data_IF_444275979712
#
_entry.id   IF_444275979712
#
_cell.length_a   1.000
_cell.length_b   1.000
_cell.length_c   1.000
_cell.angle_alpha   90.00
_cell.angle_beta   90.00
_cell.angle_gamma   90.00
#
_symmetry.space_group_name_H-M   'P 1'
#
loop_
_entity.id
_entity.type
_entity.pdbx_description
1 polymer ?
#
# COMPACT_ATOMS: atom_id res chain seq x y z
N UNK A 1 39.47 7.53 -30.86
CA UNK A 1 39.54 8.39 -29.85
C UNK A 1 38.96 8.00 -28.63
N UNK A 2 40.12 7.99 -27.79
CA UNK A 2 39.51 6.52 -26.20
C UNK A 2 38.65 7.39 -25.53
N UNK A 3 37.85 6.64 -25.03
CA UNK A 3 36.87 6.83 -23.97
C UNK A 3 37.24 7.00 -22.93
N UNK A 4 37.56 8.50 -22.59
CA UNK A 4 38.09 8.32 -20.84
C UNK A 4 37.06 7.56 -19.80
N UNK A 5 37.84 6.87 -19.09
CA UNK A 5 37.30 6.26 -18.53
C UNK A 5 36.77 7.34 -16.93
N UNK A 6 35.60 7.50 -16.94
CA UNK A 6 35.37 8.55 -16.31
C UNK A 6 34.70 8.36 -14.62
N UNK A 7 35.19 6.29 -14.15
CA UNK A 7 34.99 5.76 -13.13
C UNK A 7 35.85 6.33 -11.89
N UNK A 8 36.67 6.76 -12.47
CA UNK A 8 38.64 6.91 -11.62
C UNK A 8 39.01 8.18 -10.82
N UNK A 9 37.95 9.29 -11.27
CA UNK A 9 37.71 10.13 -10.61
C UNK A 9 36.27 10.59 -9.41
N UNK A 10 35.31 9.39 -9.17
CA UNK A 10 34.46 9.72 -8.46
C UNK A 10 35.22 8.95 -6.95
N UNK A 11 34.79 10.34 -5.96
CA UNK A 11 35.34 9.24 -4.63
C UNK A 11 34.34 8.16 -4.45
N UNK A 12 35.12 7.12 -4.07
CA UNK A 12 33.85 5.62 -3.57
C UNK A 12 33.15 5.80 -2.56
N UNK A 13 33.63 6.94 -1.05
CA UNK A 13 33.02 6.88 -0.28
C UNK A 13 32.25 7.86 -0.34
N UNK A 14 32.15 9.31 -0.90
CA UNK A 14 31.12 9.93 -0.64
C UNK A 14 30.19 10.15 -1.89
N UNK A 15 30.78 9.63 -3.57
CA UNK A 15 30.07 9.81 -4.54
C UNK A 15 30.71 11.05 -5.09
N UNK A 16 31.61 11.65 -4.65
CA UNK A 16 31.30 13.37 -5.17
C UNK A 16 32.64 12.96 -6.42
N UNK A 17 32.13 13.75 -7.58
CA UNK A 17 32.95 14.15 -8.15
C UNK A 17 33.54 15.30 -8.61
N UNK A 18 35.12 15.50 -8.27
CA UNK A 18 35.77 16.37 -8.10
C UNK A 18 35.51 17.98 -9.25
N UNK A 19 35.44 16.92 -10.53
CA UNK A 19 35.39 18.42 -11.54
C UNK A 19 33.88 18.77 -11.68
N UNK A 20 32.93 17.58 -12.20
CA UNK A 20 32.27 18.22 -12.50
C UNK A 20 31.34 19.16 -10.79
N UNK A 21 31.84 19.08 -9.85
CA UNK A 21 31.21 18.73 -8.25
C UNK A 21 29.94 18.76 -8.54
N UNK A 22 29.61 17.35 -9.01
CA UNK A 22 28.35 16.43 -8.87
C UNK A 22 28.60 15.20 -8.02
N UNK A 23 27.41 14.92 -7.26
CA UNK A 23 27.58 13.93 -6.61
C UNK A 23 26.87 12.38 -7.06
N UNK A 24 27.77 11.58 -7.27
CA UNK A 24 26.71 10.63 -7.77
C UNK A 24 26.50 9.22 -6.81
N UNK A 25 25.46 8.14 -7.41
CA UNK A 25 25.15 7.45 -6.15
C UNK A 25 26.22 6.13 -5.98
N UNK A 26 26.16 6.11 -4.99
CA UNK A 26 27.21 4.67 -4.54
C UNK A 26 26.47 3.69 -4.64
N UNK A 27 24.93 3.58 -4.41
CA UNK A 27 24.42 3.04 -4.48
C UNK A 27 24.26 1.88 -5.97
N UNK A 28 24.34 0.65 -6.10
CA UNK A 28 23.85 0.17 -7.82
C UNK A 28 22.67 0.62 -8.34
N UNK A 29 22.41 0.82 -9.51
CA UNK A 29 21.12 1.19 -10.34
C UNK A 29 19.75 -0.04 -9.77
N UNK A 30 18.89 0.39 -9.63
CA UNK A 30 17.75 -0.60 -9.27
C UNK A 30 16.92 -0.42 -10.66
N UNK A 31 16.96 -1.40 -10.84
CA UNK A 31 16.08 -1.38 -12.28
C UNK A 31 14.55 -1.86 -12.03
N UNK A 32 13.86 -0.39 -12.59
CA UNK A 32 12.18 -0.41 -12.15
C UNK A 32 11.84 -1.55 -13.57
N UNK A 33 10.45 -1.73 -13.13
CA UNK A 33 9.64 -2.28 -14.13
C UNK A 33 9.69 -1.47 -15.19
N UNK A 34 9.49 -2.12 -16.55
CA UNK A 34 9.31 -0.90 -17.45
C UNK A 34 8.21 -0.53 -17.83
N UNK A 35 8.16 0.79 -18.33
CA UNK A 35 6.85 1.59 -19.33
C UNK A 35 6.38 1.55 -20.16
N UNK A 36 5.12 1.57 -20.96
CA UNK A 36 4.01 1.34 -20.16
C UNK A 36 3.60 -0.20 -19.70
N UNK A 37 3.57 -0.98 -18.57
CA UNK A 37 3.13 -1.68 -17.93
C UNK A 37 2.13 -2.12 -16.91
N UNK A 38 0.91 -2.61 -16.97
CA UNK A 38 0.07 -2.62 -16.23
C UNK A 38 0.56 -3.70 -15.26
N UNK A 39 0.37 -2.92 -13.78
CA UNK A 39 1.18 -3.39 -12.81
C UNK A 39 0.77 -2.65 -11.44
N UNK A 40 -0.06 -2.69 -10.49
CA UNK A 40 0.03 -2.51 -9.31
C UNK A 40 0.73 -2.93 -8.58
N UNK A 41 0.86 -1.80 -7.45
CA UNK A 41 1.57 -1.93 -6.34
C UNK A 41 1.87 -3.34 -5.82
N UNK A 42 0.21 -3.63 -5.50
CA UNK A 42 -0.05 -4.88 -5.43
C UNK A 42 0.38 -6.22 -5.47
N UNK A 43 0.41 -6.29 -6.84
CA UNK A 43 0.92 -7.19 -7.73
C UNK A 43 2.83 -7.12 -7.42
N UNK A 44 2.89 -6.00 -7.61
CA UNK A 44 4.36 -5.91 -7.82
C UNK A 44 4.91 -6.31 -6.32
N UNK A 45 4.67 -6.34 -4.91
CA UNK A 45 4.58 -6.60 -4.00
C UNK A 45 4.76 -8.63 -3.74
N UNK A 46 3.80 -8.71 -4.17
CA UNK A 46 3.17 -10.18 -4.41
C UNK A 46 4.67 -10.36 -4.91
N UNK A 47 5.07 -9.95 -5.39
CA UNK A 47 6.51 -10.81 -6.86
C UNK A 47 7.33 -11.07 -6.54
N UNK A 48 7.56 -9.64 -5.51
CA UNK A 48 8.49 -10.01 -4.41
C UNK A 48 9.15 -10.65 -3.91
N UNK A 49 7.67 -11.19 -3.01
CA UNK A 49 7.73 -12.21 -2.04
C UNK A 49 7.58 -13.80 -1.90
N UNK A 50 7.02 -13.96 -3.55
CA UNK A 50 7.00 -15.47 -4.11
C UNK A 50 8.13 -15.51 -4.42
N UNK A 51 9.32 -14.58 -4.99
CA UNK A 51 10.40 -15.15 -5.49
C UNK A 51 11.64 -15.25 -4.29
N UNK A 52 11.11 -15.05 -3.08
CA UNK A 52 12.20 -14.91 -1.87
C UNK A 52 11.50 -16.01 -0.77
N UNK A 53 10.30 -16.73 -0.55
CA UNK A 53 10.06 -17.65 0.42
C UNK A 53 9.55 -18.88 -0.52
N UNK A 54 10.90 -20.24 0.54
CA UNK A 54 10.73 -21.59 0.11
C UNK A 54 9.64 -22.24 0.87
N UNK A 55 8.97 -21.84 1.68
CA UNK A 55 7.72 -22.57 2.47
C UNK A 55 7.04 -21.59 2.52
N UNK A 56 6.36 -20.67 1.30
CA UNK A 56 5.34 -19.88 1.15
C UNK A 56 3.83 -19.96 2.35
N UNK A 57 3.63 -21.34 2.63
CA UNK A 57 2.17 -21.66 3.29
C UNK A 57 2.13 -21.62 4.46
N UNK A 58 3.45 -21.60 5.87
CA UNK A 58 3.66 -21.21 6.81
C UNK A 58 4.23 -20.29 7.59
N UNK A 59 4.91 -19.52 6.44
CA UNK A 59 5.53 -18.14 6.96
C UNK A 59 4.69 -17.06 7.50
N UNK A 60 4.94 -16.95 8.78
CA UNK A 60 4.02 -15.49 9.52
C UNK A 60 4.39 -14.43 8.63
N UNK A 61 3.11 -13.96 7.70
CA UNK A 61 3.63 -12.13 7.21
C UNK A 61 3.28 -11.47 8.04
N UNK A 62 2.06 -11.35 9.05
CA UNK A 62 1.83 -10.22 9.53
C UNK A 62 1.81 -10.88 11.49
N UNK A 63 1.94 -10.05 12.46
CA UNK A 63 2.07 -10.48 13.45
C UNK A 63 1.50 -9.33 14.58
N UNK A 64 0.34 -9.51 15.28
CA UNK A 64 -0.37 -8.51 16.63
C UNK A 64 0.60 -8.88 17.68
N UNK A 65 1.48 -7.70 18.05
CA UNK A 65 2.23 -7.81 18.82
C UNK A 65 0.97 -8.04 20.33
N UNK A 66 0.20 -7.36 20.09
CA UNK A 66 -0.33 -7.42 21.56
C UNK A 66 -1.04 -8.93 22.00
N UNK A 67 -1.73 -9.19 21.34
CA UNK A 67 -2.42 -10.77 21.35
C UNK A 67 -1.30 -12.25 20.79
N UNK A 68 -0.52 -11.68 19.98
CA UNK A 68 0.35 -12.80 19.18
C UNK A 68 -0.10 -13.71 18.18
N UNK A 69 -1.73 -13.22 17.89
CA UNK A 69 -1.87 -13.27 16.34
C UNK A 69 -1.24 -13.03 15.25
N UNK A 70 -1.13 -14.37 14.53
CA UNK A 70 -0.20 -14.09 13.47
C UNK A 70 -1.22 -14.50 12.04
N UNK A 71 -1.09 -13.67 10.67
CA UNK A 71 -1.77 -14.31 9.34
C UNK A 71 -0.37 -14.48 8.45
N UNK A 72 -0.89 -15.99 8.26
CA UNK A 72 0.39 -16.53 6.93
C UNK A 72 0.72 -15.58 5.77
N UNK A 73 1.30 -16.05 4.84
CA UNK A 73 1.32 -15.24 3.71
C UNK A 73 0.24 -15.94 3.03
N UNK A 74 -0.34 -17.22 2.57
CA UNK A 74 -1.15 -17.58 2.15
C UNK A 74 -2.22 -17.20 2.50
N UNK A 75 -2.73 -17.39 3.76
CA UNK A 75 -3.83 -16.74 4.37
C UNK A 75 -3.97 -15.00 3.84
N UNK A 76 -3.14 -14.09 4.16
CA UNK A 76 -2.93 -13.02 3.31
C UNK A 76 -2.94 -12.56 2.07
N UNK A 77 -2.76 -13.65 1.30
CA UNK A 77 -2.86 -13.80 -0.07
C UNK A 77 -4.40 -13.76 -0.68
N UNK A 78 -5.38 -14.84 0.19
CA UNK A 78 -6.63 -15.30 -0.19
C UNK A 78 -7.14 -14.51 0.75
N UNK A 79 -7.21 -13.46 1.94
CA UNK A 79 -7.81 -12.84 2.48
C UNK A 79 -8.28 -11.42 1.64
N UNK A 80 -7.05 -10.91 0.60
CA UNK A 80 -6.69 -10.22 0.48
C UNK A 80 -7.40 -10.23 -1.31
N UNK A 81 -7.14 -11.30 -1.73
CA UNK A 81 -8.51 -11.37 -2.92
C UNK A 81 -9.84 -11.69 -2.44
N UNK A 82 -10.17 -12.20 -1.69
CA UNK A 82 -11.52 -12.31 -1.17
C UNK A 82 -12.08 -11.21 -0.95
N UNK A 83 -11.58 -10.31 0.15
CA UNK A 83 -11.77 -8.92 0.13
C UNK A 83 -11.98 -7.52 -0.85
N UNK A 84 -11.01 -8.07 -2.14
CA UNK A 84 -11.35 -7.37 -2.72
C UNK A 84 -12.37 -7.34 -3.59
N UNK A 85 -12.57 -8.77 -3.91
CA UNK A 85 -13.92 -9.66 -4.49
C UNK A 85 -14.93 -8.85 -3.88
N UNK A 86 -15.11 -9.04 -2.90
CA UNK A 86 -16.02 -8.79 -1.72
C UNK A 86 -16.76 -7.34 -1.97
N UNK A 87 -15.49 -6.17 -1.75
CA UNK A 87 -15.70 -4.81 -1.71
C UNK A 87 -15.86 -4.12 -3.20
N UNK A 88 -15.69 -5.02 -3.79
CA UNK A 88 -16.17 -4.87 -5.71
C UNK A 88 -17.57 -4.71 -5.95
N UNK A 89 -17.77 -6.19 -5.60
CA UNK A 89 -19.47 -6.70 -5.31
C UNK A 89 -20.69 -6.10 -4.54
N UNK A 90 -20.24 -5.93 -3.49
CA UNK A 90 -20.93 -5.45 -2.63
C UNK A 90 -21.43 -3.58 -2.64
N UNK A 91 -19.82 -3.14 -2.80
CA UNK A 91 -19.98 -1.56 -2.98
C UNK A 91 -19.57 -0.64 -3.92
N UNK A 92 -19.49 -2.09 -5.02
CA UNK A 92 -19.58 -1.35 -6.71
C UNK A 92 -18.31 -0.33 -6.44
N UNK A 93 -16.80 -0.77 -5.85
CA UNK A 93 -15.63 -0.15 -5.91
C UNK A 93 -14.80 -1.04 -7.01
N UNK A 94 -14.34 0.82 -7.95
CA UNK A 94 -13.63 0.46 -9.31
C UNK A 94 -12.59 1.62 -9.24
N UNK A 95 -11.51 0.88 -10.57
CA UNK A 95 -10.75 1.89 -10.93
C UNK A 95 -10.92 3.65 -10.47
N UNK A 96 -9.94 4.37 -9.73
CA UNK A 96 -10.24 5.68 -9.42
C UNK A 96 -11.40 5.94 -8.20
N UNK A 97 -12.06 5.30 -8.20
CA UNK A 97 -12.73 5.16 -6.86
C UNK A 97 -11.75 6.05 -5.30
N UNK A 98 -12.38 6.84 -4.57
CA UNK A 98 -11.64 6.89 -3.33
C UNK A 98 -11.84 6.42 -2.23
N UNK A 99 -10.98 5.59 -1.34
CA UNK A 99 -11.31 5.34 -0.45
C UNK A 99 -10.96 5.89 0.98
N UNK A 100 -11.26 6.46 1.85
CA UNK A 100 -10.87 7.33 3.06
C UNK A 100 -10.82 6.25 4.02
N UNK A 101 -9.40 5.97 4.53
CA UNK A 101 -9.83 5.15 6.06
C UNK A 101 -9.21 6.17 7.32
N UNK A 102 -9.93 5.72 8.04
CA UNK A 102 -9.88 6.34 9.31
C UNK A 102 -9.82 5.25 10.49
N UNK A 103 -8.80 4.75 10.45
CA UNK A 103 -8.38 3.45 11.62
C UNK A 103 -7.01 3.64 11.98
N UNK A 104 -6.90 2.74 13.92
CA UNK A 104 -6.08 2.75 14.27
C UNK A 104 -5.42 1.74 13.57
N UNK A 105 -3.95 1.51 14.21
CA UNK A 105 -3.40 0.40 13.40
C UNK A 105 -3.77 -1.02 13.77
N UNK A 106 -3.91 -1.46 13.02
CA UNK A 106 -4.58 -3.00 13.08
C UNK A 106 -4.17 -3.98 11.79
N UNK A 107 -4.46 -5.61 12.16
CA UNK A 107 -3.82 -6.32 11.61
C UNK A 107 -4.80 -6.19 9.49
N UNK A 108 -6.32 -5.83 9.73
CA UNK A 108 -7.03 -5.45 9.21
C UNK A 108 -6.68 -4.20 7.80
N UNK A 109 -5.44 -3.68 8.33
CA UNK A 109 -5.47 -2.71 7.68
C UNK A 109 -4.60 -3.20 5.96
N UNK A 110 -3.09 -3.58 6.43
CA UNK A 110 -2.84 -4.36 5.59
C UNK A 110 -3.51 -4.98 4.12
N UNK A 111 -4.47 -5.66 4.53
CA UNK A 111 -5.36 -6.70 4.02
C UNK A 111 -6.15 -5.45 3.05
N UNK A 112 -7.34 -4.41 3.91
CA UNK A 112 -8.00 -3.58 3.25
C UNK A 112 -6.96 -3.02 1.99
N UNK A 113 -5.90 -2.57 2.84
CA UNK A 113 -4.99 -1.62 1.40
C UNK A 113 -4.69 -2.31 0.52
N UNK A 114 -3.89 -3.45 0.73
CA UNK A 114 -3.76 -4.82 -0.68
C UNK A 114 -4.91 -4.37 -1.43
N UNK A 115 -6.52 -5.47 -0.71
CA UNK A 115 -7.54 -5.15 -1.50
C UNK A 115 -8.13 -4.12 -2.40
N UNK A 116 -7.95 -2.87 -2.02
CA UNK A 116 -8.33 -1.64 -2.79
C UNK A 116 -7.35 -1.82 -3.96
N UNK A 117 -5.77 -1.64 -3.64
CA UNK A 117 -4.78 -0.92 -4.59
C UNK A 117 -4.77 -2.14 -5.30
N UNK A 118 -5.20 -3.53 -5.23
CA UNK A 118 -5.43 -4.23 -6.65
C UNK A 118 -6.78 -4.08 -7.71
N UNK A 119 -7.47 -3.41 -6.82
CA UNK A 119 -9.20 -2.59 -8.10
C UNK A 119 -8.65 -1.65 -8.40
N UNK A 120 -7.54 -0.92 -8.12
CA UNK A 120 -7.01 0.50 -8.65
C UNK A 120 -7.89 1.47 -7.59
N UNK A 121 -8.40 1.13 -6.41
CA UNK A 121 -8.87 2.33 -5.81
C UNK A 121 -7.83 3.14 -5.03
N UNK A 122 -7.92 4.27 -4.97
CA UNK A 122 -7.03 5.43 -4.20
C UNK A 122 -7.52 5.19 -2.99
N UNK A 123 -6.44 4.57 -2.00
CA UNK A 123 -6.58 5.02 -0.68
C UNK A 123 -6.14 6.11 0.02
N UNK A 124 -7.36 7.06 0.92
CA UNK A 124 -6.85 8.02 1.59
C UNK A 124 -6.74 8.28 3.34
N UNK A 125 -5.53 7.46 3.75
CA UNK A 125 -5.20 7.26 5.18
C UNK A 125 -5.58 8.68 6.13
N UNK A 126 -5.86 8.61 6.91
CA UNK A 126 -6.16 9.93 7.59
C UNK A 126 -5.71 8.98 9.08
N UNK A 127 -4.95 10.21 9.77
CA UNK A 127 -4.39 9.34 11.65
C UNK A 127 -5.94 9.92 12.57
N UNK A 128 -6.37 8.47 12.76
CA UNK A 128 -7.35 8.42 13.95
C UNK A 128 -7.83 9.52 15.06
N UNK A 129 -6.05 10.44 15.52
CA UNK A 129 -6.39 11.57 16.45
C UNK A 129 -6.39 12.49 15.72
N UNK A 130 -6.57 12.88 14.58
CA UNK A 130 -6.73 13.89 13.88
C UNK A 130 -8.34 14.52 14.80
N UNK A 131 -7.99 16.04 14.51
CA UNK A 131 -9.49 16.56 14.63
C UNK A 131 -10.48 16.26 13.97
N UNK A 132 -11.86 16.40 14.19
CA UNK A 132 -12.96 16.50 13.46
C UNK A 132 -12.80 17.54 12.09
N UNK A 133 -12.15 18.70 12.63
CA UNK A 133 -11.85 19.82 11.67
C UNK A 133 -11.33 19.63 10.73
N UNK A 134 -9.98 18.69 10.91
CA UNK A 134 -8.94 18.58 9.86
C UNK A 134 -9.44 17.22 9.37
N UNK A 135 -10.21 16.44 10.26
CA UNK A 135 -10.89 15.10 8.97
C UNK A 135 -11.70 15.42 7.83
N UNK A 136 -12.42 16.66 8.33
CA UNK A 136 -13.78 17.14 7.45
C UNK A 136 -13.27 17.62 6.24
N UNK A 137 -12.51 18.49 6.48
CA UNK A 137 -11.12 19.26 5.66
C UNK A 137 -10.58 17.79 4.35
N UNK A 138 -9.72 16.92 4.93
CA UNK A 138 -9.25 15.90 4.39
C UNK A 138 -10.09 15.29 3.69
N UNK A 139 -11.70 15.13 4.02
CA UNK A 139 -12.69 14.24 3.03
C UNK A 139 -12.92 15.19 2.51
N UNK A 140 -12.98 16.91 2.84
CA UNK A 140 -13.73 17.65 1.25
C UNK A 140 -12.58 17.52 0.70
N UNK A 141 -11.87 17.57 0.66
CA UNK A 141 -10.32 17.53 -0.52
C UNK A 141 -10.51 16.28 -1.56
N UNK A 142 -10.49 15.47 -0.74
CA UNK A 142 -10.20 13.78 -1.15
C UNK A 142 -11.41 13.65 -1.66
N UNK A 143 -12.51 13.77 -1.27
CA UNK A 143 -14.13 13.35 -2.09
C UNK A 143 -14.23 12.21 -1.91
N UNK A 144 -14.13 11.21 -0.88
CA UNK A 144 -14.42 9.51 -0.79
C UNK A 144 -15.16 8.97 -1.41
N UNK A 145 -15.70 7.75 -2.35
CA UNK A 145 -17.21 7.56 -2.33
C UNK A 145 -17.07 6.17 -1.44
N UNK A 146 -16.33 6.44 -0.49
CA UNK A 146 -16.67 5.76 1.00
C UNK A 146 -15.65 5.76 1.80
N UNK A 147 -15.33 5.21 3.09
CA UNK A 147 -15.34 5.65 4.72
C UNK A 147 -15.00 4.05 5.08
N UNK A 148 -13.42 3.68 5.45
CA UNK A 148 -13.55 2.49 6.64
C UNK A 148 -12.86 2.97 7.95
N UNK A 149 -13.84 2.88 8.41
CA UNK A 149 -13.54 3.63 9.89
C UNK A 149 -13.74 2.07 10.98
N UNK A 150 -13.50 2.67 12.46
CA UNK A 150 -13.50 1.47 13.52
C UNK A 150 -14.40 1.73 14.61
N UNK A 151 -15.20 1.02 15.41
CA UNK A 151 -16.25 1.69 15.95
C UNK A 151 -16.15 2.85 16.73
N UNK A 152 -14.87 3.12 17.19
CA UNK A 152 -14.35 4.17 17.71
C UNK A 152 -14.30 5.22 17.20
N UNK A 153 -14.20 5.47 15.96
CA UNK A 153 -13.42 6.50 15.12
C UNK A 153 -14.16 7.03 14.25
N UNK A 154 -15.62 6.42 13.81
CA UNK A 154 -16.93 6.35 13.21
C UNK A 154 -17.50 7.72 13.35
N UNK A 155 -17.55 8.14 14.86
CA UNK A 155 -17.74 9.45 15.27
C UNK A 155 -17.46 10.32 14.54
N UNK A 156 -16.47 10.46 14.03
CA UNK A 156 -15.86 11.53 13.56
C UNK A 156 -16.04 11.74 12.15
N UNK A 157 -16.69 10.92 11.45
CA UNK A 157 -17.12 10.50 10.34
C UNK A 157 -17.87 11.36 9.72
N UNK A 158 -18.49 12.51 8.58
CA UNK A 158 -19.92 12.60 9.07
C UNK A 158 -20.60 11.61 7.96
N UNK A 159 -22.09 11.86 8.75
CA UNK A 159 -23.26 11.23 9.00
C UNK A 159 -23.95 10.46 7.59
N UNK A 160 -23.68 11.63 6.38
CA UNK A 160 -24.07 11.71 5.35
C UNK A 160 -23.15 10.65 4.21
N UNK A 161 -21.90 10.23 5.00
CA UNK A 161 -20.82 9.17 3.88
C UNK A 161 -21.22 7.96 4.08
N UNK A 162 -21.23 7.20 3.21
CA UNK A 162 -21.15 5.48 3.25
C UNK A 162 -20.09 4.98 3.93
N UNK A 163 -19.93 4.79 4.89
CA UNK A 163 -19.13 3.82 5.77
C UNK A 163 -19.07 2.88 6.49
N UNK A 164 -17.83 1.83 6.53
CA UNK A 164 -18.20 0.35 6.59
C UNK A 164 -17.05 0.63 7.63
N UNK A 165 -17.43 0.01 9.34
CA UNK A 165 -16.41 -0.24 10.41
C UNK A 165 -16.21 -2.19 10.16
N UNK A 166 -14.48 -1.48 9.87
CA UNK A 166 -13.68 -2.69 9.67
C UNK A 166 -13.18 -3.73 10.91
N UNK A 167 -13.63 -3.50 12.26
CA UNK A 167 -13.38 -3.50 13.35
C UNK A 167 -14.83 -4.83 13.71
N UNK A 168 -15.70 -4.81 12.89
CA UNK A 168 -17.03 -5.70 13.54
C UNK A 168 -16.98 -7.05 12.51
N UNK A 169 -17.47 -8.35 13.15
CA UNK A 169 -17.17 -9.41 12.50
C UNK A 169 -17.99 -9.58 11.30
N UNK A 170 -18.70 -8.73 10.66
CA UNK A 170 -19.11 -8.70 9.19
C UNK A 170 -18.24 -7.85 8.55
N UNK A 171 -17.70 -7.11 8.56
CA UNK A 171 -16.50 -7.25 7.58
C UNK A 171 -15.00 -8.50 7.91
N UNK A 172 -14.46 -8.92 8.31
CA UNK A 172 -14.22 -10.66 8.66
C UNK A 172 -14.82 -11.44 7.82
N UNK A 173 -15.65 -11.30 7.46
CA UNK A 173 -16.79 -12.28 6.55
C UNK A 173 -16.45 -12.22 5.75
N UNK A 174 -16.13 -10.83 5.10
CA UNK A 174 -15.77 -10.20 3.30
C UNK A 174 -14.39 -11.32 3.11
N UNK A 175 -13.39 -11.12 4.48
CA UNK A 175 -12.38 -11.98 3.76
C UNK A 175 -11.88 -13.29 3.69
N UNK A 176 -12.91 -13.96 4.13
CA UNK A 176 -13.12 -15.27 4.73
C UNK A 176 -14.53 -16.35 3.60
N UNK A 177 -15.42 -15.65 3.19
CA UNK A 177 -16.36 -15.59 2.28
C UNK A 177 -15.34 -16.68 1.23
N UNK A 178 -16.36 -17.83 1.22
CA UNK A 178 -15.89 -18.68 0.12
C UNK A 178 -16.51 -18.88 -1.19
N UNK A 179 -16.92 -17.33 -1.72
CA UNK A 179 -17.27 -17.33 -2.80
C UNK A 179 -16.52 -17.88 -3.93
N UNK A 180 -14.87 -18.36 -3.81
CA UNK A 180 -13.78 -18.89 -4.91
C UNK A 180 -14.56 -20.35 -5.21
N UNK A 181 -15.36 -20.87 -4.21
CA UNK A 181 -15.49 -22.44 -4.62
C UNK A 181 -16.43 -22.05 -6.16
N UNK A 182 -15.57 -21.97 -6.97
CA UNK A 182 -15.67 -22.79 -8.41
C UNK A 182 -14.61 -23.42 -9.05
N UNK A 183 -14.94 -24.40 -8.55
CA UNK A 183 -13.92 -25.46 -9.23
C UNK A 183 -15.00 -26.07 -10.63
N UNK A 184 -15.03 -24.87 -11.54
CA UNK A 184 -15.58 -25.59 -12.73
C UNK A 184 -16.18 -24.53 -13.76
N UNK A 185 -15.27 -23.67 -14.59
CA UNK A 185 -15.58 -22.83 -15.52
C UNK A 185 -14.84 -21.27 -14.68
N UNK A 186 -14.34 -21.14 -15.92
CA UNK A 186 -14.16 -19.51 -15.44
C UNK A 186 -14.93 -18.54 -15.48
N UNK A 187 -15.73 -18.59 -14.02
CA UNK A 187 -16.38 -17.98 -13.84
C UNK A 187 -16.23 -16.19 -13.97
N UNK A 188 -16.25 -15.75 -15.15
CA UNK A 188 -15.64 -14.88 -15.25
C UNK A 188 -15.06 -13.48 -14.33
N UNK A 189 -14.08 -13.72 -14.68
CA UNK A 189 -12.91 -12.66 -14.62
C UNK A 189 -12.91 -11.43 -15.20
N UNK A 190 -13.76 -10.92 -15.64
CA UNK A 190 -13.80 -10.48 -17.24
C UNK A 190 -13.96 -9.18 -16.24
N UNK A 191 -13.80 -8.67 -15.57
CA UNK A 191 -13.93 -7.24 -14.80
C UNK A 191 -12.81 -6.85 -13.46
N UNK A 192 -11.20 -7.54 -13.88
CA UNK A 192 -10.39 -6.92 -12.84
C UNK A 192 -9.90 -5.66 -13.56
N UNK A 193 -10.17 -4.46 -13.15
CA UNK A 193 -9.69 -3.46 -13.48
C UNK A 193 -7.73 -3.48 -13.85
N UNK A 194 -7.93 -3.40 -14.85
CA UNK A 194 -6.19 -3.15 -15.39
C UNK A 194 -5.63 -1.72 -14.86
N UNK A 195 -4.52 -2.26 -13.58
CA UNK A 195 -4.38 -0.99 -12.96
C UNK A 195 -2.84 -0.74 -14.05
N UNK A 196 -2.80 0.21 -14.06
CA UNK A 196 -1.43 0.74 -14.90
C UNK A 196 -0.39 1.27 -13.32
N UNK A 197 0.54 1.90 -13.62
CA UNK A 197 1.71 2.24 -12.76
C UNK A 197 1.32 3.66 -12.50
N UNK A 198 0.90 4.50 -13.51
CA UNK A 198 0.74 5.79 -13.86
C UNK A 198 -0.48 6.04 -13.19
N UNK A 199 -1.35 5.39 -12.48
CA UNK A 199 -2.47 5.42 -11.86
C UNK A 199 -2.21 5.54 -10.41
N UNK A 200 -3.16 6.58 -9.80
CA UNK A 200 -3.28 7.09 -8.30
C UNK A 200 -3.39 6.05 -7.34
N UNK A 201 -2.56 5.97 -6.55
CA UNK A 201 -2.71 4.67 -5.46
C UNK A 201 -2.99 5.37 -4.79
N UNK A 202 -2.02 6.46 -3.79
CA UNK A 202 -3.11 7.28 -2.70
C UNK A 202 -3.00 8.86 -2.35
N UNK A 203 -3.66 9.27 -2.12
CA UNK A 203 -3.90 10.28 -1.52
C UNK A 203 -2.95 10.85 0.17
N UNK A 204 -2.04 11.05 0.16
CA UNK A 204 -1.44 11.49 1.61
C UNK A 204 -1.61 12.71 1.90
N UNK A 205 -2.24 13.03 3.05
CA UNK A 205 -1.88 14.64 3.60
C UNK A 205 -1.17 15.03 4.40
N UNK A 206 -0.29 16.10 4.13
CA UNK A 206 0.85 16.75 4.91
C UNK A 206 -0.46 18.11 5.35
N UNK A 207 0.68 18.09 6.43
CA UNK A 207 0.07 19.69 7.38
C UNK A 207 0.72 20.88 6.40
N UNK A 208 0.30 21.80 5.53
CA UNK A 208 0.96 22.52 4.75
C UNK A 208 1.37 23.67 5.57
N UNK A 209 2.41 24.27 5.68
CA UNK A 209 3.05 25.51 6.26
C UNK A 209 2.00 26.94 6.35
N UNK A 210 0.88 26.66 5.46
CA UNK A 210 0.31 28.11 5.57
C UNK A 210 -1.27 26.56 6.63
N UNK A 211 -1.02 26.22 7.37
CA UNK A 211 -1.80 25.81 8.56
C UNK A 211 -3.13 24.43 7.97
N UNK A 212 -2.95 24.62 6.64
CA UNK A 212 -4.13 23.66 5.97
C UNK A 212 -3.64 22.15 5.48
N UNK A 213 -4.04 21.44 5.58
CA UNK A 213 -3.31 20.30 5.16
C UNK A 213 -3.73 20.10 3.29
N UNK A 214 -2.88 19.44 2.74
CA UNK A 214 -2.65 19.85 1.27
C UNK A 214 -2.71 18.09 1.03
N UNK A 215 -3.15 17.26 0.07
CA UNK A 215 -3.13 15.89 -0.51
C UNK A 215 -2.09 15.81 -1.39
N UNK A 216 -1.57 14.72 -1.31
CA UNK A 216 -0.69 14.74 -2.15
C UNK A 216 -0.67 13.45 -2.54
N UNK A 217 -0.36 13.45 -4.18
CA UNK A 217 -1.26 12.09 -4.91
C UNK A 217 -0.20 11.48 -5.32
N UNK A 218 0.06 10.00 -4.82
CA UNK A 218 1.12 9.30 -4.94
C UNK A 218 0.50 8.20 -6.45
N UNK A 219 1.48 7.80 -7.29
CA UNK A 219 1.06 6.47 -7.99
C UNK A 219 1.23 5.54 -7.93
N UNK A 220 0.61 4.38 -8.14
CA UNK A 220 1.22 2.53 -7.82
C UNK A 220 2.94 3.07 -8.35
N UNK A 221 3.55 3.50 -9.24
CA UNK A 221 4.75 3.56 -9.43
C UNK A 221 5.74 4.25 -8.27
N UNK A 222 5.48 5.16 -7.86
CA UNK A 222 5.56 6.12 -6.93
C UNK A 222 6.03 5.10 -5.47
N UNK A 223 4.96 3.96 -5.00
CA UNK A 223 5.09 2.67 -4.09
C UNK A 223 6.32 1.88 -4.60
N UNK A 224 6.17 1.63 -6.23
CA UNK A 224 6.85 0.63 -6.44
C UNK A 224 8.45 0.89 -6.74
N UNK A 225 8.64 2.09 -6.42
CA UNK A 225 10.10 2.42 -6.63
C UNK A 225 10.45 2.53 -4.87
N UNK A 226 9.68 2.85 -4.45
CA UNK A 226 10.45 2.72 -3.02
C UNK A 226 10.53 1.49 -2.47
N UNK A 227 9.59 0.35 -3.10
CA UNK A 227 9.52 -1.00 -2.64
C UNK A 227 11.11 -1.55 -3.36
N UNK A 228 11.45 -1.45 -4.47
CA UNK A 228 12.15 -2.02 -5.23
C UNK A 228 13.77 -1.21 -4.67
N UNK A 229 13.56 0.19 -3.85
CA UNK A 229 14.97 0.51 -3.66
C UNK A 229 15.04 -0.41 -2.32
N UNK A 230 14.40 -0.54 -1.41
CA UNK A 230 14.05 -0.98 -0.39
C UNK A 230 14.80 -2.60 -0.03
N UNK A 231 14.35 -3.34 -1.20
CA UNK A 231 14.36 -4.69 -1.88
C UNK A 231 16.10 -4.72 -1.91
N UNK A 232 16.37 -3.81 -3.04
CA UNK A 232 18.00 -3.88 -3.14
C UNK A 232 18.92 -3.06 -2.28
N UNK A 233 18.39 -2.92 -1.23
CA UNK A 233 18.99 -2.14 0.09
C UNK A 233 19.56 -2.82 0.92
N UNK A 234 18.22 -3.73 0.98
CA UNK A 234 18.35 -4.86 2.13
C UNK A 234 17.47 -6.01 1.49
N UNK A 235 18.94 -6.93 0.89
CA UNK A 235 18.45 -8.22 0.34
C UNK A 235 17.63 -8.86 1.58
N UNK A 236 16.87 -9.74 1.45
CA UNK A 236 16.16 -10.58 2.29
C UNK A 236 17.28 -11.34 2.98
N UNK A 237 17.89 -11.13 4.12
CA UNK A 237 18.69 -12.27 4.59
C UNK A 237 17.98 -13.63 4.96
N UNK A 238 18.52 -14.62 4.96
CA UNK A 238 17.93 -16.28 5.83
C UNK A 238 17.77 -16.04 6.94
N UNK A 239 17.63 -14.93 7.94
CA UNK A 239 17.03 -14.69 9.24
C UNK A 239 15.91 -14.03 9.18
N UNK A 240 14.84 -14.82 9.61
CA UNK A 240 13.54 -14.46 10.03
C UNK A 240 13.71 -12.97 10.95
N UNK A 241 13.80 -11.90 9.99
CA UNK A 241 13.61 -10.79 10.85
C UNK A 241 12.39 -9.85 10.67
N UNK A 242 12.07 -10.21 12.04
CA UNK A 242 10.84 -9.35 12.21
C UNK A 242 11.46 -8.14 12.04
N UNK A 243 10.57 -7.57 11.39
CA UNK A 243 10.69 -6.12 11.07
C UNK A 243 9.44 -5.26 11.76
N UNK A 244 9.71 -4.66 12.69
CA UNK A 244 8.59 -4.04 13.32
C UNK A 244 8.62 -2.35 12.17
N UNK A 245 7.41 -2.63 11.32
CA UNK A 245 7.64 -1.60 10.36
C UNK A 245 6.44 -0.80 11.28
N UNK A 246 6.36 0.26 12.35
CA UNK A 246 6.25 1.76 12.85
C UNK A 246 6.10 2.46 11.32
N UNK A 247 4.88 2.03 10.19
CA UNK A 247 5.40 3.41 9.29
C UNK A 247 3.89 2.91 8.91
N UNK A 248 2.97 4.73 10.10
CA UNK A 248 1.81 4.77 9.83
C UNK A 248 1.68 5.28 8.14
N UNK A 249 0.74 4.73 7.34
CA UNK A 249 0.63 5.33 6.02
C UNK A 249 0.30 6.90 5.86
N UNK A 250 -0.25 7.00 7.47
CA UNK A 250 -0.59 8.73 7.64
C UNK A 250 0.42 9.40 8.16
N UNK A 251 0.77 10.42 7.84
CA UNK A 251 1.81 11.31 8.66
C UNK A 251 0.98 10.63 10.34
N UNK A 252 2.20 10.56 10.87
CA UNK A 252 2.49 10.78 11.94
C UNK A 252 3.46 11.74 12.70
N UNK A 253 2.64 12.68 12.53
CA UNK A 253 3.62 13.89 13.89
C UNK A 253 3.21 13.70 14.97
N UNK A 254 4.23 12.90 15.59
CA UNK A 254 4.44 12.16 17.15
C UNK A 254 5.88 12.29 17.37
#
# INVERSE_FOLDING_TARGET
MAATNTNSQIDPNSGFCSETKIFHRLRPSITLPPRPQPLSVTQFAFSLLHSNTTNISETPFLINAGNGHRVTFSDFLHQTKSLAFSLQKLYSLSKGDVAFILSPNSLQIPSLYFSLLSLGVIIAPANPDDSISELTHQIQLSRPSIVFATSHTSHKVPPNLRTVLIDLPAFSSLSTSNSLSCNTGIGNISDIAVVNQSDVAAILFSSGTTGRNKGVLLTHRNFIAVMAVNTAAYPFRDIQVVSMATRALFVCLG
#
